data_IF_653875825694
#
_entry.id   IF_653875825694
#
_cell.length_a   1.000
_cell.length_b   1.000
_cell.length_c   1.000
_cell.angle_alpha   90.00
_cell.angle_beta   90.00
_cell.angle_gamma   90.00
#
_symmetry.space_group_name_H-M   'P 1'
#
loop_
_entity.id
_entity.type
_entity.pdbx_description
1 polymer ?
#
# COMPACT_ATOMS: atom_id res chain seq x y z
N UNK A 1 -1.42 -3.30 8.73
CA UNK A 1 -1.67 -3.05 7.19
C UNK A 1 -0.52 -4.44 6.39
N UNK A 2 -1.71 -4.69 5.43
CA UNK A 2 -1.51 -5.84 4.52
C UNK A 2 -1.18 -5.01 3.41
N UNK A 3 -0.08 -5.20 2.52
CA UNK A 3 0.03 -5.07 0.83
C UNK A 3 -0.56 -5.76 0.64
N UNK A 4 -1.37 -5.39 -0.74
CA UNK A 4 -1.85 -6.10 -1.39
C UNK A 4 -0.86 -6.92 -2.76
N UNK A 5 -0.86 -7.90 -2.68
CA UNK A 5 -0.43 -8.79 -3.80
C UNK A 5 -0.30 -8.27 -5.01
N UNK A 6 -0.90 -7.56 -5.45
CA UNK A 6 -1.01 -7.15 -6.95
C UNK A 6 0.10 -6.01 -6.98
N UNK A 7 0.40 -5.38 -5.54
CA UNK A 7 2.56 -4.63 -6.33
C UNK A 7 3.41 -5.54 -6.04
N UNK A 8 3.56 -6.68 -5.83
CA UNK A 8 4.21 -7.80 -5.87
C UNK A 8 4.57 -8.06 -7.23
N UNK A 9 3.38 -7.89 -8.36
CA UNK A 9 3.87 -8.58 -9.66
C UNK A 9 4.17 -7.55 -10.76
N UNK A 10 4.61 -6.95 -10.17
CA UNK A 10 5.51 -5.97 -10.89
C UNK A 10 7.27 -6.31 -10.75
N UNK A 11 7.55 -6.99 -9.77
CA UNK A 11 8.59 -7.42 -9.46
C UNK A 11 9.25 -6.02 -8.23
N UNK A 12 8.69 -5.87 -7.47
CA UNK A 12 8.34 -4.81 -6.17
C UNK A 12 8.48 -6.09 -5.49
N UNK A 13 9.89 -5.77 -4.39
CA UNK A 13 9.60 -6.36 -3.30
C UNK A 13 9.06 -6.27 -2.20
N UNK A 14 8.64 -7.26 -1.70
CA UNK A 14 8.02 -6.82 -0.03
C UNK A 14 8.33 -5.66 0.52
N UNK A 15 10.03 -5.68 1.06
CA UNK A 15 10.51 -4.78 1.39
C UNK A 15 10.17 -3.06 0.85
N UNK A 16 10.29 -3.23 -0.42
CA UNK A 16 9.78 -1.44 -1.10
C UNK A 16 8.24 -1.69 -0.91
N UNK A 17 7.72 -2.51 -1.16
CA UNK A 17 6.07 -2.20 -0.94
C UNK A 17 6.03 -1.52 0.13
N UNK A 18 6.50 -2.25 1.33
CA UNK A 18 6.43 -2.05 2.71
C UNK A 18 6.71 -0.33 3.07
N UNK A 19 7.30 -0.39 2.67
CA UNK A 19 8.30 1.22 2.97
C UNK A 19 7.11 1.77 2.13
N UNK A 20 7.07 1.69 0.65
CA UNK A 20 6.52 2.91 -0.14
C UNK A 20 4.92 2.95 0.67
N UNK A 21 4.56 1.79 1.24
CA UNK A 21 3.26 2.49 2.56
C UNK A 21 3.23 2.82 3.33
N UNK A 22 4.19 2.71 4.15
CA UNK A 22 4.06 3.06 5.15
C UNK A 22 4.63 5.01 5.18
N UNK A 23 5.24 5.59 3.84
CA UNK A 23 5.82 6.76 3.68
C UNK A 23 4.73 7.16 2.13
N UNK A 24 3.91 6.82 2.62
CA UNK A 24 3.18 7.29 1.26
C UNK A 24 2.86 8.90 1.30
N UNK A 25 2.96 9.76 0.11
CA UNK A 25 2.52 10.79 -0.23
C UNK A 25 1.00 11.02 -0.30
N UNK A 26 0.03 9.99 -0.65
CA UNK A 26 -1.42 10.25 -1.13
C UNK A 26 -1.95 8.94 -0.69
N UNK A 27 -3.01 8.99 0.01
CA UNK A 27 -4.09 8.27 0.33
C UNK A 27 -5.36 8.04 0.21
N UNK A 28 -6.12 7.16 -0.08
CA UNK A 28 -7.50 7.26 -0.35
C UNK A 28 -8.40 5.85 -0.24
N UNK A 29 -9.57 5.76 1.13
CA UNK A 29 -10.08 4.51 1.22
C UNK A 29 -10.86 4.69 0.06
N UNK A 30 -10.90 2.91 -0.59
CA UNK A 30 -11.65 2.83 -1.96
C UNK A 30 -13.00 2.24 -1.20
N UNK A 31 -13.22 1.92 -0.13
CA UNK A 31 -14.21 1.54 0.22
C UNK A 31 -14.77 1.41 1.77
N UNK A 32 -15.90 1.34 2.30
CA UNK A 32 -15.68 1.31 3.78
C UNK A 32 -15.80 -0.41 4.21
N UNK A 33 -15.61 -0.98 3.88
CA UNK A 33 -15.62 -2.56 4.10
C UNK A 33 -14.55 -2.64 5.06
N UNK A 34 -14.31 -3.93 6.14
CA UNK A 34 -13.60 -4.36 6.93
C UNK A 34 -12.72 -5.63 6.21
N UNK A 35 -11.65 -5.54 6.17
CA UNK A 35 -10.66 -4.73 6.34
C UNK A 35 -10.92 -3.52 5.06
N UNK A 36 -10.86 -2.26 5.48
CA UNK A 36 -10.56 -1.08 4.55
C UNK A 36 -9.36 -1.17 3.58
N UNK A 37 -9.82 -1.63 2.01
CA UNK A 37 -9.03 -0.93 1.36
C UNK A 37 -8.49 0.24 1.14
N UNK A 38 -7.39 0.86 1.42
CA UNK A 38 -6.85 2.05 1.16
C UNK A 38 -6.06 2.29 -0.15
N UNK A 39 -5.91 3.03 -1.20
CA UNK A 39 -5.05 2.64 -2.02
C UNK A 39 -4.25 4.03 -1.64
N UNK A 40 -2.97 3.82 -2.19
CA UNK A 40 -1.72 4.54 -1.41
C UNK A 40 -1.13 4.92 -2.78
N UNK A 41 -0.23 5.85 -2.80
CA UNK A 41 1.42 6.34 -3.72
C UNK A 41 2.41 6.54 -2.49
N UNK A 42 3.37 6.29 -3.00
CA UNK A 42 4.26 6.09 -2.36
C UNK A 42 5.49 5.95 -3.37
N UNK A 43 6.73 6.21 -2.64
CA UNK A 43 8.26 6.04 -3.42
C UNK A 43 8.77 5.05 -2.45
N UNK A 44 9.57 4.11 -3.64
CA UNK A 44 10.03 3.10 -3.11
C UNK A 44 11.78 3.92 -2.83
N UNK A 45 12.50 3.14 -1.75
CA UNK A 45 13.91 3.40 -1.57
C UNK A 45 14.59 4.23 -2.43
N UNK A 46 14.02 3.48 -4.30
CA UNK A 46 15.07 3.75 -4.83
C UNK A 46 14.17 5.27 -5.55
N UNK A 47 13.16 5.98 -5.11
CA UNK A 47 12.66 6.83 -5.98
C UNK A 47 11.63 6.74 -6.92
N UNK A 48 10.95 5.62 -7.01
CA UNK A 48 10.27 4.79 -7.72
C UNK A 48 9.25 5.07 -7.45
N UNK A 49 7.80 5.74 -7.92
CA UNK A 49 6.70 6.10 -7.39
C UNK A 49 6.13 4.42 -7.28
N UNK A 50 5.65 4.44 -6.88
CA UNK A 50 4.58 2.81 -6.56
C UNK A 50 2.80 3.21 -5.97
N UNK A 51 2.09 2.45 -6.71
CA UNK A 51 0.61 2.60 -6.68
C UNK A 51 0.42 1.21 -5.77
N UNK A 52 -0.43 1.48 -4.30
CA UNK A 52 -0.70 0.02 -3.39
C UNK A 52 -1.92 0.56 -3.32
N UNK A 53 -2.25 -0.90 -3.05
CA UNK A 53 -3.46 -1.44 -1.89
C UNK A 53 -3.60 -1.43 -0.57
N UNK A 54 -3.87 -1.47 0.55
CA UNK A 54 -3.14 -1.67 1.53
C UNK A 54 -4.72 -1.99 1.95
N UNK A 55 -4.29 -3.25 3.36
CA UNK A 55 -5.79 -3.40 3.66
C UNK A 55 -5.51 -2.82 5.32
N UNK A 56 -6.63 -2.18 5.64
CA UNK A 56 -6.52 -1.61 7.19
C UNK A 56 -7.48 -2.61 7.87
N UNK A 57 -7.14 -3.15 8.82
CA UNK A 57 -7.83 -3.76 9.89
C UNK A 57 -8.46 -3.02 10.94
N UNK A 58 -10.02 -2.81 11.40
CA UNK A 58 -10.28 -2.00 12.47
C UNK A 58 -10.30 -2.86 13.68
N UNK A 59 -9.91 -1.72 14.25
CA UNK A 59 -9.73 -2.55 16.18
C UNK A 59 -10.95 -2.05 16.57
N UNK A 60 -11.68 -2.96 17.70
CA UNK A 60 -12.10 -2.81 18.72
C UNK A 60 -11.70 -2.33 19.84
#
# INVERSE_FOLDING_TARGET
MLVHESALKHGISPEDSIFAAASYVFSAPESDDNPIPEFRLGFDMGGRLLELTVLIFRQR
#
